data_IF_941184352228
#
_entry.id   IF_941184352228
#
_cell.length_a   1.000
_cell.length_b   1.000
_cell.length_c   1.000
_cell.angle_alpha   90.00
_cell.angle_beta   90.00
_cell.angle_gamma   90.00
#
_symmetry.space_group_name_H-M   'P 1'
#
loop_
_entity.id
_entity.type
_entity.pdbx_description
1 polymer ?
#
# COMPACT_ATOMS: atom_id res chain seq x y z
N UNK A 1 3.27 -24.31 6.84
CA UNK A 1 3.53 -22.69 5.85
C UNK A 1 2.41 -23.01 4.72
N UNK A 2 1.34 -22.79 5.33
CA UNK A 2 0.03 -22.80 4.24
C UNK A 2 -0.71 -21.59 3.86
N UNK A 3 -0.45 -21.12 5.46
CA UNK A 3 -1.32 -19.77 5.61
C UNK A 3 -0.69 -18.17 4.91
N UNK A 4 0.95 -18.23 4.83
CA UNK A 4 1.39 -17.05 4.76
C UNK A 4 0.95 -17.27 3.02
N UNK A 5 1.07 -17.83 2.36
CA UNK A 5 1.22 -18.09 0.52
C UNK A 5 -0.35 -17.69 0.26
N UNK A 6 -1.58 -18.16 1.47
CA UNK A 6 -2.96 -17.77 0.91
C UNK A 6 -2.99 -16.21 1.20
N UNK A 7 -2.21 -15.78 2.78
CA UNK A 7 -2.34 -14.19 3.22
C UNK A 7 -1.81 -13.19 2.16
N UNK A 8 -0.66 -13.51 1.25
CA UNK A 8 0.30 -12.98 0.42
C UNK A 8 0.13 -13.00 -0.93
N UNK A 9 -0.89 -13.99 -1.44
CA UNK A 9 -1.67 -14.25 -2.55
C UNK A 9 -3.09 -13.44 -2.69
N UNK A 10 -3.33 -12.50 -1.20
CA UNK A 10 -4.62 -11.52 -1.30
C UNK A 10 -4.12 -10.31 -1.38
N UNK A 11 -2.71 -9.93 -0.52
CA UNK A 11 -2.00 -8.75 -0.43
C UNK A 11 -1.60 -8.30 -1.81
N UNK A 12 -1.68 -7.68 -2.35
CA UNK A 12 -1.06 -6.75 -3.40
C UNK A 12 0.56 -6.67 -3.20
N UNK A 13 1.28 -7.35 -3.48
CA UNK A 13 2.77 -7.24 -3.18
C UNK A 13 3.66 -5.83 -3.17
N UNK A 14 2.94 -5.74 -4.84
CA UNK A 14 3.76 -4.35 -4.64
C UNK A 14 3.34 -3.12 -3.63
N UNK A 15 1.56 -3.08 -3.49
CA UNK A 15 1.45 -1.96 -2.85
C UNK A 15 1.81 -2.22 -1.32
N UNK A 16 1.97 -3.30 -0.81
CA UNK A 16 3.20 -3.56 0.53
C UNK A 16 4.23 -3.28 0.72
N UNK A 17 5.16 -3.57 -0.21
CA UNK A 17 6.61 -3.07 -0.59
C UNK A 17 6.63 -1.82 -0.48
N UNK A 18 5.42 -0.63 -1.02
CA UNK A 18 5.57 0.64 -1.13
C UNK A 18 5.64 1.23 0.43
N UNK A 19 4.45 0.88 1.05
CA UNK A 19 4.03 1.20 2.42
C UNK A 19 5.33 0.79 3.16
N UNK A 20 5.62 -0.78 3.07
CA UNK A 20 7.24 -0.26 3.98
C UNK A 20 8.37 -0.16 3.33
N UNK A 21 8.30 0.80 2.20
CA UNK A 21 9.46 1.56 1.91
C UNK A 21 8.64 3.02 2.30
N UNK A 22 7.47 3.75 2.13
CA UNK A 22 7.61 4.75 2.77
C UNK A 22 7.52 5.21 4.47
N UNK A 23 7.37 3.59 5.51
CA UNK A 23 7.75 3.43 6.74
C UNK A 23 8.73 3.86 7.27
N UNK A 24 9.60 2.70 6.26
CA UNK A 24 11.05 3.05 6.68
C UNK A 24 11.96 4.65 6.36
N UNK A 25 11.60 5.02 5.21
CA UNK A 25 11.52 6.57 4.80
C UNK A 25 11.33 7.77 5.66
N UNK A 26 9.91 7.03 6.63
CA UNK A 26 9.08 8.56 7.64
C UNK A 26 10.15 7.95 9.17
N UNK A 27 11.11 6.97 9.61
CA UNK A 27 11.06 6.58 10.62
C UNK A 27 12.48 7.37 10.53
N UNK A 28 13.33 7.46 9.58
CA UNK A 28 14.53 7.71 9.53
C UNK A 28 14.55 9.54 9.21
N UNK A 29 13.23 9.64 8.39
CA UNK A 29 13.18 11.07 8.65
C UNK A 29 12.79 11.95 10.09
N UNK A 30 12.42 10.91 10.12
CA UNK A 30 12.13 11.69 12.26
C UNK A 30 13.21 11.71 12.75
N UNK A 31 14.61 10.51 12.81
CA UNK A 31 15.26 10.31 13.55
C UNK A 31 16.36 11.34 13.09
N UNK A 32 16.36 11.90 11.93
CA UNK A 32 17.30 13.12 11.27
C UNK A 32 16.38 14.94 11.52
N UNK A 33 15.21 14.56 12.24
CA UNK A 33 14.73 15.58 12.21
C UNK A 33 13.91 16.54 10.87
N UNK A 34 14.05 15.65 9.97
CA UNK A 34 13.92 15.99 8.89
C UNK A 34 12.52 16.34 8.22
N UNK A 35 11.66 17.03 9.32
CA UNK A 35 10.17 16.83 8.85
C UNK A 35 9.52 16.99 8.02
N UNK A 36 10.38 17.32 6.71
CA UNK A 36 9.54 17.85 4.96
C UNK A 36 10.09 16.61 4.63
N UNK A 37 10.66 15.72 4.62
CA UNK A 37 10.99 14.28 4.65
C UNK A 37 9.59 13.30 5.01
N UNK A 38 9.43 13.48 6.64
CA UNK A 38 7.77 12.60 7.27
C UNK A 38 6.67 13.02 6.50
N UNK A 39 6.90 14.47 6.32
CA UNK A 39 5.81 15.01 5.93
C UNK A 39 5.52 14.56 4.62
N UNK A 40 6.53 14.18 3.28
CA UNK A 40 6.55 13.57 1.96
C UNK A 40 6.05 12.20 2.08
N UNK A 41 6.30 11.80 3.25
CA UNK A 41 6.25 10.43 3.47
C UNK A 41 4.50 10.04 3.90
N UNK A 42 3.58 10.79 4.90
CA UNK A 42 2.75 10.83 5.34
C UNK A 42 1.45 10.95 4.10
N UNK A 43 2.37 12.32 3.14
CA UNK A 43 1.49 12.52 1.62
C UNK A 43 1.52 11.31 0.86
N UNK A 44 2.77 10.72 0.62
CA UNK A 44 2.50 9.57 0.10
C UNK A 44 2.06 8.54 0.57
N UNK A 45 2.06 7.98 1.75
CA UNK A 45 0.82 7.28 1.79
C UNK A 45 -0.48 7.15 1.66
N UNK A 46 -0.54 8.44 2.12
CA UNK A 46 -2.68 8.94 2.17
C UNK A 46 -2.67 8.86 0.17
N UNK A 47 -1.71 9.07 -0.42
CA UNK A 47 -1.88 8.95 -2.21
C UNK A 47 -1.92 7.96 -2.69
N UNK A 48 -0.76 6.89 -2.23
CA UNK A 48 -1.02 5.33 -2.09
C UNK A 48 -2.44 4.37 -1.81
N UNK A 49 -2.87 4.72 -0.60
CA UNK A 49 -4.40 4.92 -0.03
C UNK A 49 -5.44 4.76 -0.89
N UNK A 50 -5.66 6.00 -1.53
CA UNK A 50 -6.54 6.71 -2.55
C UNK A 50 -6.34 6.27 -3.60
N UNK A 51 -4.96 5.69 -4.06
CA UNK A 51 -5.24 5.20 -5.28
C UNK A 51 -5.69 3.59 -4.78
N UNK A 52 -5.20 3.01 -4.14
CA UNK A 52 -5.51 1.46 -3.75
C UNK A 52 -7.06 1.65 -3.93
N UNK A 53 -7.32 2.04 -2.85
CA UNK A 53 -8.88 2.34 -2.65
C UNK A 53 -10.32 2.26 -4.05
N UNK A 54 -9.28 3.48 -4.51
CA UNK A 54 -9.84 3.46 -5.73
C UNK A 54 -9.94 2.50 -7.00
N UNK A 55 -8.17 2.08 -6.96
CA UNK A 55 -8.51 0.59 -7.57
C UNK A 55 -9.13 -0.74 -7.47
N UNK A 56 -9.64 -1.18 -5.80
CA UNK A 56 -10.14 -1.59 -5.28
C UNK A 56 -12.14 -1.34 -5.82
N UNK A 57 -11.96 -0.08 -5.87
CA UNK A 57 -13.91 0.06 -5.96
C UNK A 57 -13.81 0.20 -7.59
N UNK A 58 -12.98 0.21 -8.25
CA UNK A 58 -12.82 -0.07 -9.67
C UNK A 58 -13.15 -0.95 -10.11
N UNK A 59 -12.72 -2.11 -9.51
CA UNK A 59 -13.03 -3.80 -9.74
C UNK A 59 -14.40 -4.15 -9.48
N UNK A 60 -15.87 -3.33 -9.43
CA UNK A 60 -16.56 -3.58 -9.05
C UNK A 60 -17.64 -3.60 -10.22
N UNK A 61 -17.57 -3.89 -11.25
CA UNK A 61 -18.10 -4.65 -12.50
C UNK A 61 -17.59 -5.06 -13.65
N UNK A 62 -18.05 -6.36 -14.00
CA UNK A 62 -17.38 -7.40 -14.59
C UNK A 62 -16.96 -8.90 -14.48
N UNK A 63 -17.59 -9.38 -13.99
CA UNK A 63 -18.21 -11.25 -15.01
C UNK A 63 -18.87 -11.98 -13.91
N UNK A 64 -20.38 -11.72 -13.93
CA UNK A 64 -21.27 -12.73 -14.29
C UNK A 64 -20.94 -13.54 -15.04
N UNK A 65 -20.45 -14.64 -15.28
CA UNK A 65 -19.34 -15.68 -16.46
C UNK A 65 -20.20 -16.99 -15.79
N UNK A 66 -21.61 -17.60 -16.11
CA UNK A 66 -21.48 -18.90 -16.21
C UNK A 66 -20.38 -19.64 -16.89
N UNK A 67 -20.24 -20.62 -16.34
CA UNK A 67 -19.76 -21.46 -16.89
C UNK A 67 -20.01 -22.95 -15.76
#
# INVERSE_FOLDING_TARGET
MKNLTFFLGKIRPQIFLALCVLGAGMILGIQHDLNEIAVGCIAGIIALAKDVLQSDAGNGNGDGGTG
#
